data_IF_694817760684
#
_entry.id   IF_694817760684
#
_cell.length_a   1.000
_cell.length_b   1.000
_cell.length_c   1.000
_cell.angle_alpha   90.00
_cell.angle_beta   90.00
_cell.angle_gamma   90.00
#
_symmetry.space_group_name_H-M   'P 1'
#
loop_
_entity.id
_entity.type
_entity.pdbx_description
1 polymer ?
#
# COMPACT_ATOMS: atom_id res chain seq x y z
N UNK A 1 -71.97 -2.06 25.05
CA UNK A 1 -71.77 -1.67 23.81
C UNK A 1 -70.77 -0.29 23.80
N UNK A 2 -69.68 -0.56 23.06
CA UNK A 2 -69.55 0.64 21.83
C UNK A 2 -68.24 1.28 22.59
N UNK A 3 -66.58 1.08 22.40
CA UNK A 3 -65.65 2.27 22.08
C UNK A 3 -66.11 3.29 22.17
N UNK A 4 -64.61 3.58 23.29
CA UNK A 4 -63.27 4.28 21.91
C UNK A 4 -62.01 4.81 22.73
N UNK A 5 -61.01 3.96 22.46
CA UNK A 5 -59.73 4.15 22.35
C UNK A 5 -59.12 5.48 22.37
N UNK A 6 -57.65 5.33 22.75
CA UNK A 6 -56.73 6.08 22.11
C UNK A 6 -55.97 5.52 23.06
N UNK A 7 -55.17 4.46 22.80
CA UNK A 7 -53.51 3.94 22.89
C UNK A 7 -52.39 4.47 22.35
N UNK A 8 -51.72 5.51 23.34
CA UNK A 8 -50.97 6.20 22.63
C UNK A 8 -49.50 5.20 23.11
N UNK A 9 -49.08 3.83 22.43
CA UNK A 9 -48.30 2.82 22.17
C UNK A 9 -46.87 3.95 21.76
N UNK A 10 -46.11 4.36 22.62
CA UNK A 10 -44.87 4.90 22.20
C UNK A 10 -44.17 3.58 21.62
N UNK A 11 -43.84 2.89 20.89
CA UNK A 11 -42.72 2.53 20.01
C UNK A 11 -41.27 3.30 20.08
N UNK A 12 -40.87 3.36 21.28
CA UNK A 12 -39.56 3.48 21.16
C UNK A 12 -38.63 2.12 21.51
N UNK A 13 -38.66 1.12 20.73
CA UNK A 13 -37.63 0.29 20.19
C UNK A 13 -36.38 1.21 19.86
N UNK A 14 -35.95 1.78 20.90
CA UNK A 14 -34.42 2.43 20.62
C UNK A 14 -33.64 0.75 20.63
N UNK A 15 -33.17 0.06 19.21
CA UNK A 15 -32.17 -0.76 19.15
C UNK A 15 -31.11 -0.28 19.28
N UNK A 16 -30.83 0.22 20.73
CA UNK A 16 -29.12 0.17 20.59
C UNK A 16 -28.18 -1.39 20.03
N UNK A 17 -28.37 -1.46 18.62
CA UNK A 17 -27.37 -2.01 17.93
C UNK A 17 -25.91 -1.35 18.64
N UNK A 18 -25.59 -2.00 19.43
CA UNK A 18 -24.25 -1.32 19.98
C UNK A 18 -23.65 -2.43 18.34
N UNK A 19 -22.98 -1.20 17.37
CA UNK A 19 -21.99 -1.49 16.54
C UNK A 19 -21.31 -2.16 17.25
N UNK A 20 -20.86 -3.53 17.24
CA UNK A 20 -19.17 -4.10 17.67
C UNK A 20 -18.34 -2.80 16.86
N UNK A 21 -17.86 -1.67 17.24
CA UNK A 21 -16.39 -0.99 16.76
C UNK A 21 -15.22 -2.24 16.51
N UNK A 22 -15.56 -3.13 15.38
CA UNK A 22 -14.37 -3.93 15.25
C UNK A 22 -13.35 -3.23 15.40
N UNK A 23 -12.55 -3.28 17.43
CA UNK A 23 -11.07 -2.19 16.93
C UNK A 23 -10.60 -3.04 16.40
N UNK A 24 -10.09 -2.22 14.94
CA UNK A 24 -8.65 -2.31 14.07
C UNK A 24 -7.60 -2.61 14.32
N UNK A 25 -7.11 -3.89 14.39
CA UNK A 25 -6.03 -4.45 15.09
C UNK A 25 -4.85 -4.65 14.12
N UNK A 26 -3.57 -4.14 14.34
CA UNK A 26 -2.38 -4.48 13.05
C UNK A 26 -1.28 -4.62 13.76
N UNK A 27 -0.54 -5.60 13.15
CA UNK A 27 0.73 -6.06 13.71
C UNK A 27 1.42 -7.00 12.77
N UNK A 28 2.77 -6.30 12.90
CA UNK A 28 3.60 -7.41 12.05
C UNK A 28 4.42 -8.40 12.50
N UNK A 29 4.28 -9.47 12.05
CA UNK A 29 4.44 -11.17 12.57
C UNK A 29 5.92 -10.82 12.75
N UNK A 30 6.01 -11.74 13.98
CA UNK A 30 7.82 -12.81 14.12
C UNK A 30 8.08 -13.32 13.02
N UNK A 31 9.42 -13.62 12.74
CA UNK A 31 10.08 -14.59 12.26
C UNK A 31 9.53 -15.79 13.45
N UNK A 32 9.12 -16.29 14.37
CA UNK A 32 8.77 -17.58 14.92
C UNK A 32 7.32 -17.67 14.53
N UNK A 33 6.30 -16.42 14.51
CA UNK A 33 4.89 -16.28 14.25
C UNK A 33 5.07 -16.93 12.61
N UNK A 34 6.01 -16.01 11.79
CA UNK A 34 5.87 -17.07 10.39
C UNK A 34 6.34 -18.03 10.09
N UNK A 35 7.67 -18.16 10.34
CA UNK A 35 7.68 -20.06 10.16
C UNK A 35 6.88 -21.09 11.20
N UNK A 36 5.98 -20.95 11.77
CA UNK A 36 4.76 -21.47 12.26
C UNK A 36 3.41 -21.17 11.57
N UNK A 37 3.09 -20.28 10.99
CA UNK A 37 1.68 -20.63 10.01
C UNK A 37 2.35 -20.74 8.91
N UNK A 38 3.14 -19.63 8.24
CA UNK A 38 3.38 -19.90 6.74
C UNK A 38 4.43 -21.09 6.52
N UNK A 39 4.38 -21.72 6.71
CA UNK A 39 5.28 -23.52 6.40
C UNK A 39 5.13 -23.56 4.91
N UNK A 40 6.55 -24.59 4.56
CA UNK A 40 6.45 -24.96 2.87
C UNK A 40 5.61 -24.83 2.34
N UNK A 41 4.65 -26.16 2.75
CA UNK A 41 3.58 -26.26 2.30
C UNK A 41 2.76 -25.19 1.67
N UNK A 42 2.00 -24.75 3.26
CA UNK A 42 1.23 -22.80 2.74
C UNK A 42 1.86 -22.32 1.92
N UNK A 43 3.08 -22.07 1.97
CA UNK A 43 3.43 -21.04 1.04
C UNK A 43 3.74 -21.70 -0.47
N UNK A 44 3.92 -22.79 -0.73
CA UNK A 44 3.44 -23.38 -2.27
C UNK A 44 2.31 -23.46 -2.82
N UNK A 45 0.98 -24.12 -1.43
CA UNK A 45 -0.42 -23.39 -1.89
C UNK A 45 -0.69 -22.24 -2.13
N UNK A 46 0.53 -20.85 -1.77
CA UNK A 46 -0.27 -19.98 -1.59
C UNK A 46 0.70 -18.81 -2.75
N UNK A 47 1.35 -19.65 -3.83
CA UNK A 47 1.78 -19.66 -4.90
C UNK A 47 2.88 -18.56 -4.27
N UNK A 48 3.22 -18.62 -2.98
CA UNK A 48 4.72 -17.36 -2.67
C UNK A 48 6.03 -18.30 -2.84
N UNK A 49 6.53 -17.75 -3.81
CA UNK A 49 8.04 -18.24 -4.37
C UNK A 49 8.88 -16.99 -4.26
N UNK A 50 9.24 -16.13 -3.31
CA UNK A 50 10.14 -15.32 -3.30
C UNK A 50 10.18 -15.25 -1.80
N UNK A 51 11.47 -14.95 -1.49
CA UNK A 51 11.66 -15.05 0.58
C UNK A 51 11.10 -13.84 1.01
N UNK A 52 9.96 -14.36 1.99
CA UNK A 52 9.14 -13.64 2.67
C UNK A 52 10.27 -12.30 3.46
N UNK A 53 9.82 -10.81 3.20
CA UNK A 53 10.60 -9.94 3.90
C UNK A 53 10.16 -9.75 5.00
N UNK A 54 8.49 -9.64 4.80
CA UNK A 54 7.36 -9.22 6.61
C UNK A 54 6.02 -9.62 5.93
N UNK A 55 5.22 -10.18 7.01
CA UNK A 55 3.66 -10.31 7.37
C UNK A 55 3.46 -8.94 7.95
N UNK A 56 2.28 -8.75 7.50
CA UNK A 56 1.48 -7.98 8.41
C UNK A 56 0.22 -8.29 8.82
N UNK A 57 0.08 -8.51 10.16
CA UNK A 57 -1.77 -9.41 10.05
C UNK A 57 -2.39 -8.06 10.48
N UNK A 58 -3.80 -7.88 10.15
CA UNK A 58 -4.87 -6.85 10.27
C UNK A 58 -6.15 -7.12 10.74
N UNK A 59 -7.07 -6.90 11.26
CA UNK A 59 -8.24 -6.88 11.32
C UNK A 59 -9.07 -5.77 11.24
N UNK A 60 -10.10 -5.52 10.37
CA UNK A 60 -10.69 -5.09 9.91
C UNK A 60 -12.43 -5.24 9.58
N UNK A 61 -12.89 -3.93 9.29
CA UNK A 61 -14.75 -4.73 8.80
C UNK A 61 -14.65 -5.70 8.37
N UNK A 62 -13.94 -6.07 7.88
CA UNK A 62 -13.69 -7.14 6.60
C UNK A 62 -13.84 -8.61 7.43
N UNK A 63 -12.84 -8.22 8.32
CA UNK A 63 -12.37 -10.08 9.18
C UNK A 63 -10.83 -9.74 9.57
N UNK A 64 -9.71 -10.89 9.63
CA UNK A 64 -8.77 -11.00 9.39
C UNK A 64 -8.26 -11.04 8.16
N UNK A 65 -7.21 -9.59 7.52
CA UNK A 65 -5.84 -10.30 6.73
C UNK A 65 -4.87 -10.15 7.06
N UNK A 66 -3.72 -10.96 6.10
CA UNK A 66 -2.53 -11.22 6.03
C UNK A 66 -2.00 -9.95 4.61
N UNK A 67 -0.80 -9.11 5.05
CA UNK A 67 -0.40 -8.85 3.94
C UNK A 67 1.37 -9.17 3.85
N UNK A 68 1.42 -9.91 3.34
CA UNK A 68 2.96 -10.78 2.93
C UNK A 68 4.01 -10.08 2.13
N UNK A 69 4.82 -9.37 2.11
CA UNK A 69 5.79 -8.64 1.26
C UNK A 69 7.03 -9.82 1.31
N UNK A 70 7.57 -9.78 -0.46
CA UNK A 70 8.74 -10.31 -1.07
C UNK A 70 9.46 -9.99 -1.78
N UNK A 71 10.53 -10.75 -1.66
CA UNK A 71 11.85 -10.45 -2.34
C UNK A 71 12.60 -11.28 -3.23
N UNK A 72 12.79 -11.32 -4.68
CA UNK A 72 13.71 -12.55 -5.06
C UNK A 72 15.40 -11.94 -4.92
N UNK A 73 15.73 -12.37 -4.33
CA UNK A 73 17.07 -11.87 -3.94
C UNK A 73 18.28 -12.52 -4.98
N UNK A 74 18.91 -11.31 -5.99
CA UNK A 74 20.41 -11.39 -6.61
C UNK A 74 21.52 -11.37 -6.49
N UNK A 75 22.53 -11.43 -6.82
CA UNK A 75 23.83 -11.22 -6.55
C UNK A 75 24.28 -10.30 -7.56
N UNK A 76 24.61 -8.81 -6.61
CA UNK A 76 25.28 -7.83 -6.61
C UNK A 76 26.74 -7.98 -6.86
N UNK A 77 27.22 -6.93 -7.53
CA UNK A 77 28.56 -6.14 -7.68
C UNK A 77 28.52 -6.02 -5.89
N UNK A 78 29.55 -6.53 -5.20
CA UNK A 78 30.48 -6.39 -3.91
C UNK A 78 29.90 -6.64 -3.16
N UNK A 79 28.82 -7.49 -3.06
CA UNK A 79 27.90 -8.79 -2.19
C UNK A 79 27.34 -7.98 -1.02
N UNK A 80 26.59 -6.72 -1.86
CA UNK A 80 25.53 -6.08 -1.51
C UNK A 80 24.13 -6.92 -1.36
N UNK A 81 23.07 -7.32 -0.34
CA UNK A 81 21.77 -7.97 -0.95
C UNK A 81 20.99 -6.67 -2.32
N UNK A 82 20.51 -7.11 -3.06
CA UNK A 82 19.97 -7.19 -4.25
C UNK A 82 18.49 -7.44 -4.66
N UNK A 83 17.94 -7.20 -5.17
CA UNK A 83 16.73 -7.76 -5.31
C UNK A 83 15.95 -7.27 -7.19
N UNK A 84 15.99 -8.40 -7.68
CA UNK A 84 15.32 -7.98 -9.14
C UNK A 84 13.97 -7.44 -9.08
N UNK A 85 12.76 -8.11 -8.57
CA UNK A 85 11.79 -8.41 -8.32
C UNK A 85 11.50 -8.78 -6.76
N UNK A 86 9.69 -7.47 -6.78
CA UNK A 86 9.21 -7.56 -5.54
C UNK A 86 7.99 -8.70 -5.24
N UNK A 87 7.03 -9.14 -4.97
CA UNK A 87 6.15 -9.66 -5.07
C UNK A 87 5.50 -8.70 -3.22
N UNK A 88 4.05 -8.48 -3.31
CA UNK A 88 3.07 -8.21 -2.22
C UNK A 88 2.22 -8.89 -2.47
N UNK A 89 1.46 -9.66 -1.30
CA UNK A 89 -0.19 -10.38 -1.40
C UNK A 89 -1.12 -9.75 -0.25
N UNK A 90 -2.12 -10.01 -0.45
CA UNK A 90 -2.95 -9.73 0.50
C UNK A 90 -4.27 -10.45 0.29
N UNK A 91 -4.39 -11.36 1.86
CA UNK A 91 -5.37 -12.49 1.77
C UNK A 91 -6.16 -12.38 2.71
N UNK A 92 -7.35 -12.29 2.42
CA UNK A 92 -8.26 -12.59 3.74
C UNK A 92 -8.48 -13.86 4.46
N UNK A 93 -8.64 -14.25 5.44
CA UNK A 93 -8.16 -15.53 6.50
C UNK A 93 -9.83 -15.35 6.61
N UNK A 94 -10.54 -16.61 6.19
CA UNK A 94 -11.96 -16.94 6.61
C UNK A 94 -11.80 -18.53 6.93
N UNK A 95 -12.89 -19.26 7.49
CA UNK A 95 -13.09 -20.66 7.65
C UNK A 95 -11.89 -21.49 7.09
N UNK A 96 -10.97 -20.56 8.30
CA UNK A 96 -9.28 -21.49 8.21
C UNK A 96 -8.66 -21.51 6.66
N UNK A 97 -9.26 -20.87 6.26
CA UNK A 97 -8.71 -20.49 4.43
C UNK A 97 -8.28 -19.43 4.16
N UNK A 98 -7.28 -19.29 3.35
CA UNK A 98 -6.45 -17.85 3.02
C UNK A 98 -7.32 -17.45 1.57
N UNK A 99 -7.86 -16.26 1.16
CA UNK A 99 -8.52 -15.76 -0.03
C UNK A 99 -8.01 -15.03 -0.29
N UNK A 100 -6.96 -14.95 -1.67
CA UNK A 100 -5.94 -13.86 -1.84
C UNK A 100 -7.47 -12.83 -2.58
N UNK A 101 -6.97 -11.84 -2.16
CA UNK A 101 -7.78 -10.23 -2.41
C UNK A 101 -7.00 -9.19 -3.62
N UNK A 102 -5.78 -9.48 -3.55
CA UNK A 102 -4.89 -8.57 -4.34
C UNK A 102 -3.36 -9.43 -4.40
N UNK A 103 -2.92 -8.81 -5.34
CA UNK A 103 -1.37 -9.16 -5.62
C UNK A 103 -0.71 -8.07 -6.41
N UNK A 104 0.45 -7.59 -6.10
CA UNK A 104 1.10 -6.91 -6.46
C UNK A 104 2.81 -7.70 -6.99
N UNK A 105 3.17 -7.34 -8.30
CA UNK A 105 4.33 -7.68 -8.54
C UNK A 105 4.80 -7.12 -9.36
N UNK A 106 6.67 -6.41 -9.35
CA UNK A 106 6.95 -5.72 -9.93
C UNK A 106 8.90 -5.52 -9.82
N UNK A 107 9.15 -4.77 -10.98
CA UNK A 107 10.71 -5.77 -11.14
C UNK A 107 11.83 -4.32 -11.71
N UNK A 108 12.89 -4.29 -11.52
CA UNK A 108 13.56 -3.42 -12.05
C UNK A 108 13.45 -3.67 -13.56
N UNK A 109 14.36 -2.43 -14.31
CA UNK A 109 14.98 -2.51 -15.57
C UNK A 109 15.89 -2.23 -16.17
N UNK A 110 16.30 -3.65 -15.56
CA UNK A 110 17.89 -4.00 -16.26
C UNK A 110 18.68 -3.07 -17.46
N UNK A 111 17.78 -2.93 -18.83
CA UNK A 111 18.03 -2.09 -19.69
C UNK A 111 17.98 -0.35 -19.52
N UNK A 112 17.31 0.13 -18.13
CA UNK A 112 17.71 1.45 -17.80
C UNK A 112 15.89 1.83 -17.72
N UNK A 113 15.77 2.84 -16.65
CA UNK A 113 14.69 3.79 -16.84
C UNK A 113 15.09 4.70 -17.57
N UNK A 114 14.73 6.02 -17.88
CA UNK A 114 14.29 7.20 -18.62
C UNK A 114 16.29 7.64 -18.12
N UNK A 115 16.61 7.62 -16.99
CA UNK A 115 18.28 7.86 -16.65
C UNK A 115 18.71 6.80 -16.09
N UNK A 116 18.97 6.73 -15.42
CA UNK A 116 19.73 5.18 -15.42
C UNK A 116 19.36 3.55 -15.45
N UNK A 117 20.08 2.83 -15.70
CA UNK A 117 20.47 1.53 -15.46
C UNK A 117 19.65 1.19 -13.66
N UNK A 118 18.87 -0.18 -13.69
CA UNK A 118 18.40 -0.13 -12.47
C UNK A 118 19.31 -1.41 -11.76
N UNK A 119 19.66 -1.68 -10.75
CA UNK A 119 20.26 -2.64 -9.95
C UNK A 119 19.60 -3.57 -9.12
N UNK A 120 18.67 -2.77 -8.28
CA UNK A 120 17.60 -3.13 -7.74
C UNK A 120 16.42 -2.73 -7.01
N UNK A 121 15.37 -3.57 -6.35
CA UNK A 121 14.53 -2.97 -6.15
C UNK A 121 13.86 -3.16 -4.43
N UNK A 122 13.06 -2.64 -3.99
CA UNK A 122 13.10 -2.59 -2.58
C UNK A 122 11.19 -1.91 -2.27
N UNK A 123 10.75 -2.63 -1.08
CA UNK A 123 9.64 -2.09 -0.51
C UNK A 123 10.31 -0.81 0.55
N UNK A 124 9.82 0.39 0.61
CA UNK A 124 10.28 1.28 1.87
C UNK A 124 9.46 1.19 2.95
N UNK A 125 9.07 0.01 3.57
CA UNK A 125 8.42 -0.25 4.79
C UNK A 125 8.56 0.65 6.35
N UNK A 126 9.41 1.87 6.11
CA UNK A 126 9.30 3.02 7.04
C UNK A 126 8.05 4.04 6.62
N UNK A 127 8.01 3.94 5.32
CA UNK A 127 6.47 4.96 4.67
C UNK A 127 5.30 3.62 4.44
N UNK A 128 5.75 2.70 4.96
CA UNK A 128 4.24 1.28 5.45
C UNK A 128 3.77 1.58 6.84
N UNK A 129 2.20 2.08 6.48
CA UNK A 129 1.60 2.17 7.31
C UNK A 129 0.34 1.23 7.64
N UNK A 130 -0.65 0.46 7.81
CA UNK A 130 -1.65 0.02 7.91
C UNK A 130 -2.61 0.61 8.69
N UNK A 131 -3.71 1.32 8.56
CA UNK A 131 -4.17 2.57 9.21
C UNK A 131 -5.81 2.90 7.94
N UNK A 132 -6.80 2.50 8.89
CA UNK A 132 -8.39 3.32 8.28
C UNK A 132 -8.06 5.27 8.02
N UNK A 133 -7.75 5.41 7.46
CA UNK A 133 -7.47 7.08 6.88
C UNK A 133 -8.72 7.63 6.81
N UNK A 134 -10.10 7.15 6.32
CA UNK A 134 -11.61 7.53 6.11
C UNK A 134 -12.42 7.23 6.96
N UNK A 135 -11.86 6.66 8.07
CA UNK A 135 -13.12 6.27 9.12
C UNK A 135 -14.24 5.29 8.62
N UNK A 136 -13.81 4.60 7.51
CA UNK A 136 -15.03 3.68 6.86
C UNK A 136 -15.32 2.11 7.72
N UNK A 137 -14.20 2.31 8.63
CA UNK A 137 -14.16 0.68 9.40
C UNK A 137 -13.04 -0.24 8.53
N UNK A 138 -12.67 -0.17 7.67
CA UNK A 138 -11.32 -0.99 6.41
C UNK A 138 -10.30 -0.39 6.42
N UNK A 139 -9.36 -0.69 6.55
CA UNK A 139 -8.03 -0.49 6.39
C UNK A 139 -7.78 -0.06 4.85
N UNK A 140 -6.91 0.79 4.83
CA UNK A 140 -6.42 1.70 3.75
C UNK A 140 -4.89 1.22 3.37
N UNK A 141 -4.36 0.14 2.84
CA UNK A 141 -2.95 0.01 2.50
C UNK A 141 -2.56 0.82 1.56
N UNK A 142 -1.24 1.65 2.00
CA UNK A 142 -0.52 2.17 1.22
C UNK A 142 0.72 1.61 0.80
N UNK A 143 0.98 0.87 -0.01
CA UNK A 143 3.02 0.44 -0.14
C UNK A 143 3.47 1.61 -0.95
N UNK A 144 4.73 1.46 -0.31
CA UNK A 144 5.65 2.43 -1.46
C UNK A 144 6.80 1.56 -1.44
N UNK A 145 7.50 1.79 -2.91
CA UNK A 145 8.30 1.42 -3.01
C UNK A 145 9.28 1.92 -4.16
N UNK A 146 10.70 1.66 -4.51
CA UNK A 146 11.77 2.03 -4.68
C UNK A 146 12.86 0.93 -6.08
N UNK A 147 13.23 1.66 -6.66
CA UNK A 147 14.11 1.21 -7.68
C UNK A 147 15.70 2.13 -7.63
N UNK A 148 16.47 1.55 -7.27
CA UNK A 148 18.17 1.80 -7.24
C UNK A 148 18.46 1.90 -9.05
N UNK A 149 19.37 3.21 -9.25
CA UNK A 149 20.10 3.25 -10.27
C UNK A 149 21.12 3.37 -9.72
N UNK A 150 22.04 4.15 -10.45
CA UNK A 150 23.51 4.25 -10.77
C UNK A 150 23.67 5.81 -9.56
N UNK A 151 22.76 6.16 -9.15
CA UNK A 151 23.23 7.53 -7.70
C UNK A 151 21.75 6.80 -6.96
N UNK A 152 21.94 5.62 -6.70
CA UNK A 152 20.83 4.80 -5.62
C UNK A 152 19.27 5.19 -5.77
N UNK A 153 19.21 5.88 -4.93
CA UNK A 153 17.20 6.40 -5.41
C UNK A 153 17.24 7.56 -6.28
N UNK A 154 18.43 8.17 -6.30
CA UNK A 154 18.43 9.48 -7.19
C UNK A 154 17.93 9.37 -8.82
N UNK A 155 18.31 8.23 -9.16
CA UNK A 155 17.68 7.72 -10.44
C UNK A 155 17.06 6.83 -10.47
N UNK A 156 16.27 6.31 -9.07
CA UNK A 156 14.97 4.97 -9.63
C UNK A 156 13.88 5.99 -9.85
N UNK A 157 12.93 4.94 -9.73
CA UNK A 157 11.88 4.81 -9.56
C UNK A 157 11.11 4.84 -8.72
N UNK A 158 10.13 5.07 -8.12
CA UNK A 158 8.92 5.67 -6.78
C UNK A 158 7.80 5.18 -7.29
N UNK A 159 7.43 4.10 -6.69
CA UNK A 159 5.68 3.81 -6.65
C UNK A 159 5.05 3.57 -5.64
N UNK A 160 3.98 4.51 -5.57
CA UNK A 160 3.12 4.97 -4.25
C UNK A 160 1.66 3.96 -4.77
N UNK A 161 1.57 2.99 -4.20
CA UNK A 161 -0.30 2.50 -4.39
C UNK A 161 -0.68 2.23 -3.32
N UNK A 162 -2.31 2.77 -3.54
CA UNK A 162 -3.38 2.75 -2.73
C UNK A 162 -4.52 1.86 -2.87
N UNK A 163 -4.37 0.56 -2.06
CA UNK A 163 -5.92 -0.17 -2.39
C UNK A 163 -7.03 0.17 -1.20
N UNK A 164 -8.09 0.45 -1.66
CA UNK A 164 -9.47 1.26 -1.31
C UNK A 164 -10.26 0.44 -2.01
N UNK A 165 -11.29 -0.06 -1.47
CA UNK A 165 -12.30 -0.37 -1.71
C UNK A 165 -12.71 -2.07 -3.13
N UNK A 166 -11.54 -2.65 -3.03
CA UNK A 166 -10.57 -3.41 -3.69
C UNK A 166 -10.49 -2.81 -5.23
N UNK A 167 -9.44 -1.60 -5.08
CA UNK A 167 -9.26 -1.02 -6.44
C UNK A 167 -7.58 -0.43 -5.91
N UNK A 168 -7.20 -0.91 -6.52
CA UNK A 168 -6.20 -0.40 -6.66
C UNK A 168 -5.34 1.31 -7.48
N UNK A 169 -5.18 2.43 -6.93
CA UNK A 169 -4.42 3.55 -7.40
C UNK A 169 -3.05 4.23 -7.49
N UNK A 170 -2.76 4.44 -8.19
CA UNK A 170 -0.68 4.43 -8.09
C UNK A 170 -0.72 5.95 -8.93
N UNK A 171 0.59 6.23 -7.61
CA UNK A 171 1.31 7.48 -8.30
C UNK A 171 2.87 6.89 -8.66
N UNK A 172 3.59 7.05 -9.75
CA UNK A 172 4.20 6.60 -10.31
C UNK A 172 5.78 7.72 -10.64
N UNK A 173 6.82 7.78 -10.11
CA UNK A 173 7.22 9.31 -10.45
C UNK A 173 8.73 8.27 -10.99
N UNK A 174 9.16 8.81 -11.57
CA UNK A 174 10.62 8.67 -12.19
C UNK A 174 11.54 9.96 -11.32
N UNK A 175 12.24 9.48 -10.61
CA UNK A 175 13.59 10.38 -10.12
C UNK A 175 14.50 11.11 -10.73
N UNK A 176 15.27 11.83 -10.62
CA UNK A 176 16.41 12.48 -11.54
C UNK A 176 17.26 13.54 -10.59
N UNK A 177 18.20 13.58 -10.66
CA UNK A 177 19.08 14.33 -9.94
C UNK A 177 19.09 15.51 -10.84
N UNK A 178 18.55 15.89 -12.13
CA UNK A 178 18.41 16.64 -12.77
C UNK A 178 16.37 17.06 -13.19
N UNK A 179 16.83 18.36 -13.43
CA UNK A 179 15.04 18.71 -13.10
C UNK A 179 14.09 18.27 -14.15
N UNK A 180 14.55 18.21 -15.19
CA UNK A 180 14.33 17.98 -16.44
C UNK A 180 14.02 16.40 -16.84
N UNK A 181 14.63 15.15 -15.64
CA UNK A 181 14.41 14.05 -15.44
C UNK A 181 13.15 13.47 -15.36
N UNK A 182 12.63 14.66 -13.73
CA UNK A 182 12.11 13.98 -12.84
C UNK A 182 10.21 14.31 -13.64
N UNK A 183 9.63 13.37 -13.50
CA UNK A 183 8.54 13.41 -13.85
C UNK A 183 7.42 12.29 -12.95
N UNK A 184 6.25 12.60 -13.08
CA UNK A 184 5.12 12.46 -11.97
C UNK A 184 3.50 12.02 -12.92
N UNK A 185 3.26 10.66 -12.43
CA UNK A 185 2.12 10.12 -13.37
C UNK A 185 0.91 9.60 -11.81
N UNK A 186 0.12 9.99 -12.45
CA UNK A 186 -1.38 9.74 -11.30
C UNK A 186 -2.26 9.30 -12.07
N UNK A 187 -2.49 7.84 -11.58
CA UNK A 187 -3.76 7.27 -12.09
C UNK A 187 -5.25 8.28 -12.01
N UNK A 188 -5.52 8.49 -12.87
CA UNK A 188 -7.26 9.08 -12.86
C UNK A 188 -8.14 8.57 -11.50
N UNK A 189 -8.50 7.81 -11.22
CA UNK A 189 -9.38 7.50 -10.34
C UNK A 189 -8.62 7.65 -8.64
N UNK A 190 -6.98 8.18 -8.61
CA UNK A 190 -6.47 8.31 -7.39
C UNK A 190 -7.27 9.78 -6.86
N UNK A 191 -7.94 10.46 -7.48
CA UNK A 191 -8.86 12.09 -7.95
C UNK A 191 -10.24 11.21 -6.68
N UNK A 192 -10.64 10.27 -7.20
CA UNK A 192 -11.61 9.49 -6.62
C UNK A 192 -11.37 9.17 -4.70
N UNK A 193 -10.18 9.00 -4.69
CA UNK A 193 -10.25 8.32 -2.99
C UNK A 193 -10.48 9.58 -2.00
N UNK A 194 -10.87 8.58 -0.87
CA UNK A 194 -10.90 9.85 0.11
C UNK A 194 -10.34 10.88 0.48
N UNK A 195 -10.46 12.14 0.89
CA UNK A 195 -9.65 13.07 1.69
C UNK A 195 -8.58 12.64 2.13
N UNK A 196 -8.87 11.91 3.60
CA UNK A 196 -8.20 11.30 4.56
C UNK A 196 -6.87 10.43 3.65
N UNK A 197 -7.41 9.92 2.91
CA UNK A 197 -6.09 8.72 2.06
C UNK A 197 -5.33 9.82 1.78
N UNK A 198 -6.08 10.66 0.58
CA UNK A 198 -5.13 11.47 -0.53
C UNK A 198 -4.40 12.42 0.58
N UNK A 199 -4.66 12.97 1.80
CA UNK A 199 -3.64 13.50 2.79
C UNK A 199 -2.36 12.65 3.27
N UNK A 200 -2.99 11.70 3.61
CA UNK A 200 -1.77 10.45 4.15
C UNK A 200 -0.68 10.38 3.04
N UNK A 201 -0.92 10.15 1.72
CA UNK A 201 -0.19 10.02 0.42
C UNK A 201 0.52 11.17 0.22
N UNK A 202 0.09 12.40 0.23
CA UNK A 202 0.48 13.58 0.19
C UNK A 202 1.78 13.56 1.36
N UNK A 203 1.76 13.20 2.52
CA UNK A 203 2.28 13.66 3.47
C UNK A 203 3.88 12.57 2.90
N UNK A 204 3.52 10.96 2.71
CA UNK A 204 4.40 9.87 2.12
C UNK A 204 5.25 10.73 0.87
N UNK A 205 4.50 11.54 0.36
CA UNK A 205 5.35 12.37 -0.88
C UNK A 205 6.65 12.95 -0.22
N UNK A 206 5.68 14.28 0.43
CA UNK A 206 6.49 15.14 1.56
C UNK A 206 7.76 14.35 2.37
N UNK A 207 7.21 13.62 3.05
CA UNK A 207 8.49 12.29 3.46
C UNK A 207 9.43 11.96 2.67
N UNK A 208 8.94 11.59 1.43
CA UNK A 208 10.12 11.04 1.01
C UNK A 208 11.22 11.94 0.20
N UNK A 209 10.95 13.21 -0.22
CA UNK A 209 11.59 13.91 -0.15
C UNK A 209 12.45 14.71 0.88
N UNK A 210 11.77 14.78 2.19
CA UNK A 210 12.27 15.20 3.02
C UNK A 210 13.77 14.08 3.60
N UNK A 211 13.28 13.04 3.41
CA UNK A 211 14.18 11.65 3.92
C UNK A 211 15.71 11.51 2.69
N UNK A 212 15.05 12.03 1.89
CA UNK A 212 16.12 12.47 0.86
C UNK A 212 15.94 11.11 -0.15
N UNK A 213 15.11 10.52 -0.43
CA UNK A 213 14.69 9.48 -0.93
C UNK A 213 14.09 9.47 -2.74
N UNK A 214 13.66 10.61 -2.85
CA UNK A 214 13.43 11.31 -4.00
C UNK A 214 12.86 12.94 -3.77
N UNK A 215 12.86 13.52 -4.72
CA UNK A 215 12.28 14.97 -5.19
C UNK A 215 11.31 14.93 -6.27
N UNK A 216 10.22 14.75 -5.73
CA UNK A 216 9.30 15.58 -6.48
C UNK A 216 8.97 16.85 -7.13
N UNK A 217 8.88 17.04 -8.32
CA UNK A 217 8.76 18.13 -9.32
C UNK A 217 8.01 19.63 -8.57
N UNK A 218 8.55 20.45 -8.72
CA UNK A 218 8.20 21.84 -8.14
C UNK A 218 6.98 22.04 -8.35
N UNK A 219 6.06 22.14 -7.62
CA UNK A 219 4.68 22.92 -7.14
C UNK A 219 3.91 21.43 -7.65
N UNK A 220 4.56 20.23 -7.14
CA UNK A 220 3.28 18.77 -6.84
C UNK A 220 1.95 19.00 -6.40
N UNK A 221 2.09 19.64 -5.28
CA UNK A 221 1.22 19.59 -4.43
C UNK A 221 -0.22 20.71 -5.22
N UNK A 222 0.06 21.70 -6.06
CA UNK A 222 -0.39 22.19 -6.79
C UNK A 222 -1.26 21.96 -8.41
N UNK A 223 -0.68 20.60 -8.58
CA UNK A 223 -0.33 20.03 -9.55
C UNK A 223 -1.30 18.71 -9.29
N UNK A 224 -1.90 18.48 -7.83
CA UNK A 224 -2.17 17.31 -7.17
C UNK A 224 -3.71 17.61 -6.91
N UNK A 225 -3.51 19.51 -6.42
CA UNK A 225 -4.71 20.05 -6.18
C UNK A 225 -5.86 20.23 -7.45
N UNK A 226 -5.02 20.66 -8.67
CA UNK A 226 -5.72 20.41 -10.23
C UNK A 226 -6.22 19.12 -10.60
N UNK A 227 -6.16 18.49 -10.07
CA UNK A 227 -5.88 16.52 -10.71
C UNK A 227 -5.51 16.74 -11.58
N UNK A 228 -3.87 17.40 -12.11
CA UNK A 228 -3.43 16.97 -13.17
C UNK A 228 -2.47 15.74 -13.06
N UNK A 229 -2.95 14.80 -14.28
CA UNK A 229 -2.76 13.25 -14.44
C UNK A 229 -0.93 13.07 -14.47
N UNK A 230 -0.39 14.01 -15.04
CA UNK A 230 0.86 14.26 -15.11
C UNK A 230 1.90 15.44 -14.50
N UNK A 231 2.80 15.52 -14.24
CA UNK A 231 3.12 16.78 -13.92
C UNK A 231 5.05 16.43 -13.88
N UNK A 232 5.49 17.48 -14.47
CA UNK A 232 7.21 17.51 -14.39
C UNK A 232 7.45 18.77 -14.32
N UNK A 233 8.86 19.35 -14.14
CA UNK A 233 9.71 20.53 -14.13
C UNK A 233 9.37 21.48 -15.80
N UNK A 234 8.85 21.32 -16.66
CA UNK A 234 8.75 21.82 -17.74
C UNK A 234 7.12 22.33 -18.19
#
# INVERSE_FOLDING_TARGET
MRKTILIFLLITLVHFGYGQNSEISRSQLTQQEIDSIFTDSLKTSLKIDFSIHRIYKYDDKGGTHFLIMTKNEIECDNGQECYDSIEAFCFSFKDDRFIQEWKLTDFILPKGNQVSKEYSINFWTKYFELNDYDNDGSIDPIMVYGTYGMNGTDDGRIKILVYHNGKKRAIRHQNGTLDFERNTKVDELYYELPIGIKKRVSQIMANITENEHGIFPYGWQTAMENKKLNFDEN
#
